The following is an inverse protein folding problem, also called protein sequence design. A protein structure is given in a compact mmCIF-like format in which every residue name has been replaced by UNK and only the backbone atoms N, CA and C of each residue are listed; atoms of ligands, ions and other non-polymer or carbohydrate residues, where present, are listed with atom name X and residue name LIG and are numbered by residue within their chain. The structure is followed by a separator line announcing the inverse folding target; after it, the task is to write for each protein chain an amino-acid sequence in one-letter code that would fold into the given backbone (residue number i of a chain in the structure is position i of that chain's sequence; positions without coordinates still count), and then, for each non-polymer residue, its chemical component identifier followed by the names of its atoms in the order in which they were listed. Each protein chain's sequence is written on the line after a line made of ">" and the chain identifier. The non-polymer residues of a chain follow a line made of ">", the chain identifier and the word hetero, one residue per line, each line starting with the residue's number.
data_IF_943246700973
#
_entry.id   IF_943246700973
#
_cell.length_a   1.000
_cell.length_b   1.000
_cell.length_c   1.000
_cell.angle_alpha   90.00
_cell.angle_beta   90.00
_cell.angle_gamma   90.00
#
_symmetry.space_group_name_H-M   'P 1'
#
loop_
_entity.id
_entity.type
_entity.pdbx_description
1 polymer ?
#
# COMPACT_ATOMS: atom_id res chain seq x y z
N UNK A 1 4.29 -23.35 -11.07
CA UNK A 1 4.20 -24.38 -10.28
C UNK A 1 5.56 -23.71 -9.28
N UNK A 2 6.75 -24.61 -9.55
CA UNK A 2 8.38 -23.88 -9.16
C UNK A 2 8.40 -22.27 -9.12
N UNK A 3 8.10 -21.44 -9.98
CA UNK A 3 8.51 -20.14 -9.34
C UNK A 3 7.17 -19.68 -7.81
N UNK A 4 6.25 -20.54 -7.65
CA UNK A 4 5.37 -20.11 -6.06
C UNK A 4 6.23 -20.97 -5.11
N UNK A 5 6.90 -22.15 -5.22
CA UNK A 5 7.88 -22.61 -4.38
C UNK A 5 8.58 -21.48 -4.04
N UNK A 6 9.68 -21.33 -4.46
CA UNK A 6 10.74 -20.05 -4.22
C UNK A 6 10.37 -19.15 -3.78
N UNK A 7 9.36 -18.77 -4.58
CA UNK A 7 8.73 -17.24 -3.96
C UNK A 7 8.10 -17.73 -2.41
N UNK A 8 7.43 -18.94 -1.97
CA UNK A 8 7.16 -18.85 -0.37
C UNK A 8 8.53 -19.63 0.05
N UNK A 9 9.56 -20.11 -0.10
CA UNK A 9 10.46 -20.45 0.59
C UNK A 9 11.46 -18.42 1.40
N UNK A 10 11.69 -17.93 -0.52
CA UNK A 10 12.29 -16.55 0.25
C UNK A 10 11.26 -15.96 0.97
N UNK A 11 9.94 -15.97 1.28
CA UNK A 11 8.92 -15.29 2.11
C UNK A 11 8.86 -16.03 3.26
N UNK A 12 9.06 -17.26 3.52
CA UNK A 12 9.21 -17.91 5.00
C UNK A 12 9.94 -17.72 5.37
N UNK A 13 11.22 -17.52 4.67
CA UNK A 13 13.15 -16.97 4.88
C UNK A 13 12.68 -16.14 5.85
N UNK A 14 12.48 -15.16 4.96
CA UNK A 14 12.27 -13.38 5.56
C UNK A 14 11.41 -13.03 6.56
N UNK A 15 10.39 -13.77 6.31
CA UNK A 15 9.49 -14.01 8.44
C UNK A 15 10.51 -14.70 9.09
N UNK A 16 10.82 -15.82 9.00
CA UNK A 16 12.20 -16.39 10.29
C UNK A 16 13.26 -15.10 10.16
N UNK A 17 13.70 -14.48 9.24
CA UNK A 17 14.88 -13.65 9.56
C UNK A 17 14.06 -12.59 10.46
N UNK A 18 12.86 -11.85 9.93
CA UNK A 18 12.36 -10.89 10.76
C UNK A 18 11.59 -11.09 12.13
N UNK A 19 11.54 -12.28 12.50
CA UNK A 19 11.12 -13.04 13.70
C UNK A 19 12.42 -12.59 14.51
N UNK A 20 13.17 -13.54 14.37
CA UNK A 20 14.76 -13.71 14.92
C UNK A 20 15.39 -12.30 15.09
N UNK A 21 14.79 -11.23 14.64
CA UNK A 21 15.68 -9.93 14.59
C UNK A 21 17.12 -9.76 13.92
N UNK A 22 17.06 -10.46 13.09
CA UNK A 22 18.67 -10.64 12.27
C UNK A 22 18.80 -9.37 11.30
N UNK A 23 17.68 -9.09 10.99
CA UNK A 23 17.30 -7.91 9.50
C UNK A 23 16.76 -6.55 10.27
N UNK A 24 18.18 -5.88 10.84
CA UNK A 24 17.85 -4.47 11.00
C UNK A 24 18.09 -3.52 9.87
N UNK A 25 16.79 -3.78 9.37
CA UNK A 25 16.65 -2.18 8.61
C UNK A 25 16.14 -1.19 9.12
N UNK A 26 17.12 -0.67 9.20
CA UNK A 26 16.42 1.31 9.93
C UNK A 26 15.27 2.01 8.98
N UNK A 27 15.87 2.05 7.70
CA UNK A 27 14.92 2.48 6.30
C UNK A 27 14.10 2.04 5.73
N UNK A 28 13.90 0.90 5.71
CA UNK A 28 12.53 0.25 5.49
C UNK A 28 11.14 -0.20 6.23
N UNK A 29 10.80 0.57 6.72
CA UNK A 29 9.19 0.62 7.35
C UNK A 29 9.36 0.79 9.14
N UNK A 30 8.12 0.15 9.56
CA UNK A 30 7.84 -0.10 11.03
C UNK A 30 7.77 -1.97 11.14
N UNK A 31 8.10 -2.15 12.04
CA UNK A 31 8.18 -3.80 12.13
C UNK A 31 6.67 -4.30 12.26
N UNK A 32 5.60 -3.29 12.46
CA UNK A 32 4.14 -3.30 12.18
C UNK A 32 3.84 -3.82 10.71
N UNK A 33 4.38 -2.32 9.76
CA UNK A 33 4.30 -2.45 8.32
C UNK A 33 5.01 -3.72 7.53
N UNK A 34 6.22 -4.00 8.08
CA UNK A 34 6.84 -5.57 7.83
C UNK A 34 6.25 -6.67 8.14
N UNK A 35 5.35 -6.96 8.78
CA UNK A 35 4.81 -7.97 9.22
C UNK A 35 3.57 -8.03 8.60
N UNK A 36 2.87 -6.87 8.06
CA UNK A 36 1.89 -6.99 7.76
C UNK A 36 1.76 -7.37 5.58
N UNK A 37 3.41 -6.57 5.51
CA UNK A 37 3.82 -7.01 4.22
C UNK A 37 3.91 -8.75 3.76
N UNK A 38 4.49 -9.11 4.77
CA UNK A 38 4.51 -10.61 4.81
C UNK A 38 4.09 -11.27 4.69
N UNK A 39 2.29 -10.70 5.49
CA UNK A 39 1.39 -11.64 5.88
C UNK A 39 0.36 -11.71 4.37
N UNK A 40 0.36 -10.78 3.94
CA UNK A 40 -0.30 -10.12 2.67
C UNK A 40 0.35 -10.85 1.53
N UNK A 41 1.71 -10.49 1.34
CA UNK A 41 2.55 -12.05 0.20
C UNK A 41 2.63 -13.36 0.44
N UNK A 42 2.50 -13.57 1.43
CA UNK A 42 2.23 -15.29 1.73
C UNK A 42 1.12 -15.50 0.97
N UNK A 43 -0.01 -14.61 1.56
CA UNK A 43 -1.26 -15.36 1.48
C UNK A 43 -1.22 -14.89 -0.01
N UNK A 44 -0.87 -14.17 -0.67
CA UNK A 44 -1.45 -14.20 -2.05
C UNK A 44 -0.55 -15.40 -2.99
N UNK A 45 0.83 -15.09 -2.68
CA UNK A 45 1.49 -16.75 -3.41
C UNK A 45 1.07 -18.06 -2.64
N UNK A 46 0.13 -18.07 -1.70
CA UNK A 46 -0.66 -19.53 -1.43
C UNK A 46 -1.50 -20.02 -2.04
N UNK A 47 -2.71 -18.66 -2.01
CA UNK A 47 -4.19 -18.56 -3.04
C UNK A 47 -3.48 -18.55 -4.77
N UNK A 48 -2.75 -18.07 -5.16
CA UNK A 48 -1.95 -17.68 -6.27
C UNK A 48 -1.50 -19.35 -7.14
N UNK A 49 -0.48 -19.60 -6.08
CA UNK A 49 0.07 -21.52 -6.09
C UNK A 49 -1.22 -22.28 -6.39
N UNK A 50 -1.86 -22.40 -5.32
CA UNK A 50 -3.35 -23.06 -5.05
C UNK A 50 -4.30 -23.12 -6.39
N UNK A 51 -3.98 -22.23 -7.09
CA UNK A 51 -5.14 -21.32 -8.50
C UNK A 51 -4.06 -22.70 -9.68
N UNK A 52 -3.12 -22.11 -9.60
CA UNK A 52 -2.16 -22.90 -10.49
C UNK A 52 -1.86 -24.38 -10.13
N UNK A 53 -2.13 -24.87 -9.31
CA UNK A 53 -2.36 -25.92 -8.80
C UNK A 53 -3.63 -27.09 -9.56
N UNK A 54 -4.85 -26.07 -9.19
CA UNK A 54 -6.00 -26.96 -9.42
C UNK A 54 -5.98 -26.89 -11.04
N UNK A 55 -5.61 -25.73 -11.87
CA UNK A 55 -5.91 -25.41 -13.18
C UNK A 55 -5.32 -25.85 -14.04
N UNK A 56 -4.58 -27.01 -13.60
CA UNK A 56 -3.21 -27.74 -14.73
C UNK A 56 -3.26 -27.40 -15.61
N UNK A 57 -2.57 -26.57 -16.46
CA UNK A 57 -2.27 -26.42 -17.86
C UNK A 57 -0.85 -27.19 -18.46
N UNK A 58 -0.59 -27.23 -19.72
CA UNK A 58 1.01 -27.45 -20.58
C UNK A 58 0.44 -29.19 -20.70
N UNK A 59 -0.58 -30.01 -20.58
CA UNK A 59 -0.79 -31.41 -20.61
C UNK A 59 -0.69 -31.40 -22.73
N UNK A 60 -0.04 -32.23 -22.81
CA UNK A 60 -0.03 -32.64 -24.20
C UNK A 60 -0.56 -34.12 -24.49
N UNK A 61 -1.44 -34.21 -25.88
CA UNK A 61 -2.19 -35.33 -25.85
C UNK A 61 -2.03 -35.37 -27.38
N UNK A 62 -1.36 -36.54 -27.63
CA UNK A 62 -0.70 -36.64 -28.93
C UNK A 62 -1.46 -38.19 -29.93
N UNK A 63 -2.40 -38.32 -29.39
CA UNK A 63 -3.40 -39.90 -29.62
C UNK A 63 -5.10 -39.01 -29.53
N UNK A 64 -5.26 -37.77 -29.42
CA UNK A 64 -6.80 -37.26 -29.08
C UNK A 64 -6.94 -37.22 -27.96
N UNK A 65 -7.85 -36.45 -27.46
CA UNK A 65 -8.37 -36.21 -25.92
C UNK A 65 -9.41 -36.75 -25.77
N UNK A 66 -10.12 -37.26 -24.44
CA UNK A 66 -11.30 -37.68 -24.09
C UNK A 66 -11.95 -36.60 -22.96
N UNK A 67 -12.80 -35.85 -23.31
CA UNK A 67 -13.42 -35.37 -22.72
C UNK A 67 -14.67 -35.01 -22.17
N UNK A 68 -14.86 -35.83 -20.93
CA UNK A 68 -16.15 -35.64 -20.11
C UNK A 68 -17.56 -34.30 -20.24
N UNK A 69 -18.32 -35.01 -20.85
CA UNK A 69 -19.65 -34.44 -20.89
C UNK A 69 -20.12 -33.87 -19.66
N UNK A 70 -20.57 -32.56 -19.51
CA UNK A 70 -21.19 -32.30 -18.30
C UNK A 70 -22.71 -32.00 -18.21
N UNK A 71 -23.81 -32.07 -17.63
CA UNK A 71 -25.19 -31.50 -17.57
C UNK A 71 -25.37 -30.39 -18.45
N UNK A 72 -24.86 -29.10 -18.85
CA UNK A 72 -24.80 -28.24 -19.47
C UNK A 72 -23.19 -28.15 -20.35
N UNK A 73 -23.73 -28.06 -21.71
CA UNK A 73 -22.63 -27.51 -22.34
C UNK A 73 -21.67 -26.06 -22.16
N UNK A 74 -20.05 -26.48 -22.56
CA UNK A 74 -18.95 -25.54 -22.03
C UNK A 74 -18.10 -25.65 -23.27
N UNK A 75 -17.37 -24.11 -23.09
CA UNK A 75 -16.31 -23.90 -23.62
C UNK A 75 -14.87 -24.39 -23.15
N UNK A 76 -14.33 -25.29 -23.80
CA UNK A 76 -12.71 -25.51 -23.90
C UNK A 76 -12.14 -25.25 -24.61
N UNK A 77 -10.73 -24.35 -24.18
CA UNK A 77 -9.76 -23.48 -25.45
C UNK A 77 -8.83 -24.61 -25.09
N UNK A 78 -8.19 -24.34 -26.48
CA UNK A 78 -7.16 -25.62 -26.68
C UNK A 78 -6.04 -24.95 -27.49
N UNK A 79 -4.98 -25.19 -27.30
CA UNK A 79 -3.87 -24.92 -28.38
C UNK A 79 -3.86 -25.75 -29.02
N UNK A 80 -3.70 -25.88 -30.72
CA UNK A 80 -3.74 -27.10 -31.77
C UNK A 80 -1.98 -27.04 -32.86
N UNK A 81 -1.26 -28.00 -32.25
CA UNK A 81 -0.22 -27.83 -32.94
C UNK A 81 0.21 -29.24 -34.26
N UNK A 82 0.02 -28.96 -35.35
CA UNK A 82 0.27 -29.53 -36.94
C UNK A 82 1.49 -29.89 -36.68
N UNK A 83 1.67 -31.35 -36.55
CA UNK A 83 3.38 -31.72 -36.70
C UNK A 83 4.57 -30.88 -35.68
N UNK A 84 3.79 -30.68 -34.85
CA UNK A 84 4.96 -29.51 -33.82
C UNK A 84 5.18 -28.47 -34.29
N UNK A 85 4.42 -27.84 -34.83
CA UNK A 85 4.26 -26.32 -35.09
C UNK A 85 2.91 -25.79 -34.18
N UNK A 86 3.00 -24.50 -33.72
CA UNK A 86 1.90 -24.43 -33.09
C UNK A 86 1.15 -23.59 -33.84
N UNK A 87 -0.16 -24.12 -33.99
CA UNK A 87 -0.81 -23.05 -35.66
C UNK A 87 -2.02 -21.81 -34.43
N UNK A 88 -2.44 -22.27 -34.10
CA UNK A 88 -3.31 -21.35 -33.28
C UNK A 88 -4.22 -22.15 -32.02
N UNK A 89 -5.17 -21.64 -31.50
CA UNK A 89 -5.98 -21.39 -30.14
C UNK A 89 -7.30 -21.65 -30.54
N UNK A 90 -8.19 -22.80 -30.22
CA UNK A 90 -9.69 -23.04 -31.08
C UNK A 90 -10.52 -23.45 -29.52
N UNK A 91 -11.65 -22.70 -29.71
CA UNK A 91 -12.50 -22.92 -28.35
C UNK A 91 -13.29 -24.11 -29.59
N UNK A 92 -13.07 -25.23 -28.02
CA UNK A 92 -14.30 -26.34 -28.49
C UNK A 92 -15.27 -26.08 -27.72
N UNK A 93 -16.48 -26.35 -28.53
CA UNK A 93 -18.07 -26.65 -28.18
C UNK A 93 -17.86 -28.29 -27.44
N UNK A 94 -17.92 -28.45 -26.33
CA UNK A 94 -18.65 -29.90 -25.44
C UNK A 94 -20.27 -29.90 -25.55
N UNK A 95 -20.68 -30.49 -26.48
CA UNK A 95 -22.27 -30.43 -26.26
C UNK A 95 -22.41 -31.09 -24.95
N UNK A 96 -23.84 -30.62 -24.10
CA UNK A 96 -24.08 -31.56 -22.84
C UNK A 96 -24.91 -33.09 -23.08
N UNK A 97 -24.71 -33.44 -22.02
CA UNK A 97 -25.47 -35.14 -22.38
C UNK A 97 -26.30 -35.56 -22.67
N UNK A 98 -26.76 -35.56 -23.86
CA UNK A 98 -28.29 -35.66 -24.12
C UNK A 98 -29.01 -36.67 -23.06
N UNK A 99 -29.59 -35.92 -22.78
CA UNK A 99 -31.29 -36.81 -22.67
C UNK A 99 -32.20 -36.46 -24.21
N UNK A 100 -32.38 -36.69 -25.07
CA UNK A 100 -32.90 -36.54 -26.48
C UNK A 100 -32.77 -35.44 -27.36
N UNK A 101 -32.67 -35.74 -28.52
CA UNK A 101 -32.41 -35.14 -29.67
C UNK A 101 -33.07 -33.78 -30.15
N UNK A 102 -33.08 -33.23 -30.77
CA UNK A 102 -33.33 -31.33 -31.24
C UNK A 102 -32.42 -31.15 -32.44
N UNK A 103 -32.77 -31.32 -33.65
CA UNK A 103 -31.79 -31.00 -34.52
C UNK A 103 -32.00 -29.72 -34.98
N UNK A 104 -30.84 -29.08 -34.81
CA UNK A 104 -30.54 -27.35 -34.90
C UNK A 104 -29.71 -26.87 -35.94
N UNK A 105 -29.72 -26.45 -37.29
CA UNK A 105 -29.52 -25.64 -38.04
C UNK A 105 -28.03 -25.31 -38.35
N UNK A 106 -27.35 -25.65 -39.66
CA UNK A 106 -25.97 -25.74 -40.10
C UNK A 106 -25.34 -24.11 -39.97
N UNK A 107 -24.60 -23.51 -39.96
CA UNK A 107 -23.89 -22.42 -39.91
C UNK A 107 -23.54 -22.20 -41.19
N UNK A 108 -23.66 -20.78 -41.40
CA UNK A 108 -23.64 -20.27 -42.70
C UNK A 108 -22.34 -19.84 -43.09
N UNK A 109 -22.05 -20.19 -44.29
CA UNK A 109 -20.59 -20.40 -44.99
C UNK A 109 -19.92 -18.92 -45.25
N UNK A 110 -19.86 -18.52 -44.56
CA UNK A 110 -18.86 -16.99 -45.06
C UNK A 110 -17.30 -16.80 -45.97
N UNK A 111 -17.76 -17.21 -47.44
CA UNK A 111 -16.68 -17.35 -48.10
C UNK A 111 -15.43 -16.31 -48.38
N UNK A 112 -13.79 -16.70 -47.65
CA UNK A 112 -13.30 -15.41 -47.93
C UNK A 112 -11.78 -15.99 -47.89
N UNK A 113 -10.58 -16.48 -48.53
CA UNK A 113 -9.27 -16.92 -48.79
C UNK A 113 -8.94 -17.04 -47.13
N UNK A 114 -8.75 -18.56 -47.80
CA UNK A 114 -8.53 -19.47 -46.32
C UNK A 114 -6.85 -19.48 -46.32
N UNK A 115 -6.40 -18.98 -45.00
CA UNK A 115 -5.47 -19.74 -44.55
C UNK A 115 -5.42 -20.78 -43.80
N UNK A 116 -4.66 -21.79 -43.71
CA UNK A 116 -3.99 -23.00 -43.66
C UNK A 116 -5.26 -23.14 -41.68
N UNK A 117 -4.84 -21.52 -40.99
CA UNK A 117 -5.55 -21.56 -39.84
C UNK A 117 -6.89 -21.52 -39.87
N UNK A 118 -7.46 -21.19 -40.10
CA UNK A 118 -9.14 -21.03 -40.95
C UNK A 118 -9.61 -22.13 -41.41
N UNK A 119 -9.13 -23.20 -42.31
CA UNK A 119 -9.79 -24.47 -42.54
C UNK A 119 -9.72 -25.07 -41.18
N UNK A 120 -8.36 -25.43 -40.46
CA UNK A 120 -8.36 -25.98 -39.31
C UNK A 120 -9.19 -25.71 -38.14
N UNK A 121 -9.69 -24.80 -37.93
CA UNK A 121 -10.78 -23.99 -37.30
C UNK A 121 -12.04 -24.29 -37.51
N UNK A 122 -12.13 -24.06 -39.06
CA UNK A 122 -13.22 -25.09 -39.47
C UNK A 122 -13.53 -26.22 -39.46
N UNK A 123 -12.54 -27.28 -40.00
CA UNK A 123 -12.86 -28.41 -39.31
C UNK A 123 -13.01 -28.74 -37.97
N UNK A 124 -12.66 -28.34 -37.03
CA UNK A 124 -12.71 -28.94 -35.71
C UNK A 124 -13.57 -28.58 -35.11
N UNK A 125 -14.63 -26.96 -35.53
CA UNK A 125 -15.58 -26.89 -35.16
C UNK A 125 -16.97 -27.28 -35.98
N UNK A 126 -16.81 -28.32 -37.34
CA UNK A 126 -17.68 -29.01 -38.03
C UNK A 126 -17.19 -30.30 -37.56
N UNK A 127 -16.43 -30.90 -36.73
CA UNK A 127 -15.75 -32.17 -36.41
C UNK A 127 -17.02 -33.04 -35.55
N UNK A 128 -17.99 -33.70 -36.15
CA UNK A 128 -18.48 -34.83 -35.61
C UNK A 128 -18.22 -35.95 -34.87
N UNK A 129 -17.70 -36.16 -34.05
CA UNK A 129 -17.13 -37.29 -33.78
C UNK A 129 -17.99 -38.95 -33.90
N UNK A 130 -17.06 -39.53 -34.60
CA UNK A 130 -18.16 -40.61 -35.02
C UNK A 130 -17.96 -41.86 -33.85
N UNK A 131 -17.51 -41.57 -32.73
CA UNK A 131 -17.78 -42.41 -31.71
C UNK A 131 -18.81 -41.56 -30.92
N UNK A 132 -20.63 -42.00 -31.08
CA UNK A 132 -21.46 -41.82 -30.28
C UNK A 132 -21.14 -42.15 -28.86
N UNK A 133 -20.20 -42.11 -27.72
CA UNK A 133 -20.36 -41.77 -26.58
C UNK A 133 -21.41 -40.94 -25.61
N UNK A 134 -22.38 -41.39 -24.82
CA UNK A 134 -23.04 -40.46 -24.49
C UNK A 134 -22.07 -39.87 -23.25
N UNK A 135 -21.20 -40.69 -22.61
CA UNK A 135 -20.25 -39.30 -21.56
C UNK A 135 -19.16 -38.98 -21.76
N UNK A 136 -18.73 -39.05 -23.18
CA UNK A 136 -17.20 -38.51 -23.29
C UNK A 136 -17.17 -37.70 -24.90
N UNK A 137 -16.75 -36.85 -25.26
CA UNK A 137 -15.81 -36.30 -26.33
C UNK A 137 -15.11 -36.26 -26.85
N UNK A 138 -14.83 -36.52 -28.11
CA UNK A 138 -13.24 -37.43 -28.44
C UNK A 138 -12.71 -36.11 -29.31
N UNK A 139 -11.58 -35.15 -29.32
CA UNK A 139 -10.77 -34.58 -30.25
C UNK A 139 -10.74 -35.52 -31.35
N UNK A 140 -10.37 -34.70 -32.54
CA UNK A 140 -9.95 -35.18 -33.46
C UNK A 140 -8.40 -35.48 -33.37
N UNK A 141 -7.50 -37.07 -33.98
CA UNK A 141 -6.50 -37.02 -33.96
C UNK A 141 -5.65 -36.49 -35.23
N UNK A 142 -6.19 -36.85 -36.40
CA UNK A 142 -5.59 -36.30 -37.62
C UNK A 142 -6.32 -35.39 -38.62
N UNK A 143 -5.79 -34.44 -39.22
CA UNK A 143 -6.11 -33.35 -40.00
C UNK A 143 -5.23 -33.73 -41.17
N UNK A 144 -5.88 -33.98 -42.20
CA UNK A 144 -5.47 -34.36 -43.93
C UNK A 144 -3.96 -34.88 -43.76
N UNK A 145 -3.97 -36.25 -42.92
CA UNK A 145 -2.82 -36.83 -43.08
C UNK A 145 -1.86 -36.61 -42.15
N UNK A 146 -1.99 -35.49 -41.32
CA UNK A 146 -1.20 -35.03 -40.07
C UNK A 146 -1.80 -34.98 -39.49
N UNK A 147 -0.86 -35.53 -37.84
CA UNK A 147 -1.28 -35.36 -36.98
C UNK A 147 -1.22 -34.16 -35.99
N UNK A 148 -2.66 -34.33 -35.07
CA UNK A 148 -3.07 -33.20 -34.04
C UNK A 148 -2.37 -33.55 -33.01
N UNK A 149 -1.70 -32.13 -32.07
CA UNK A 149 -1.30 -32.50 -30.78
C UNK A 149 -2.03 -31.26 -30.29
N UNK A 150 -2.91 -31.65 -29.27
CA UNK A 150 -3.45 -30.66 -28.52
C UNK A 150 -3.34 -30.78 -27.02
N UNK A 151 -2.91 -28.91 -27.08
CA UNK A 151 -2.43 -28.75 -25.69
C UNK A 151 -3.51 -27.68 -24.14
N UNK A 152 -3.56 -27.93 -23.71
CA UNK A 152 -4.35 -27.24 -22.53
C UNK A 152 -3.60 -26.02 -22.32
N UNK A 153 -3.86 -24.96 -22.54
CA UNK A 153 -3.35 -23.33 -22.77
C UNK A 153 -2.66 -23.44 -20.97
N UNK A 154 -1.85 -22.80 -20.61
CA UNK A 154 -1.37 -22.66 -19.52
C UNK A 154 -2.23 -21.24 -18.96
N UNK A 155 -2.78 -21.41 -17.48
CA UNK A 155 -3.51 -20.46 -17.45
C UNK A 155 -2.79 -19.46 -16.22
N UNK A 156 -2.31 -18.65 -16.65
CA UNK A 156 -1.62 -17.42 -15.96
C UNK A 156 -2.48 -16.80 -14.87
N UNK A 157 -3.71 -16.82 -14.85
CA UNK A 157 -4.91 -16.20 -13.90
C UNK A 157 -3.81 -16.67 -12.35
N UNK A 158 -3.33 -17.48 -11.71
CA UNK A 158 -2.35 -17.47 -10.46
C UNK A 158 -1.73 -16.72 -10.55
N UNK A 159 -0.73 -17.28 -11.61
CA UNK A 159 0.70 -16.03 -11.68
C UNK A 159 0.20 -14.46 -10.94
N UNK A 160 -0.80 -13.27 -11.74
CA UNK A 160 -1.31 -12.72 -12.29
C UNK A 160 -1.79 -12.33 -10.75
N UNK A 161 -2.78 -13.36 -9.54
CA UNK A 161 -3.24 -12.61 -8.85
C UNK A 161 -1.75 -12.82 -8.03
N UNK A 162 -1.26 -13.28 -7.90
CA UNK A 162 0.07 -13.56 -7.11
C UNK A 162 0.76 -12.24 -7.21
N UNK A 163 0.84 -11.63 -8.53
CA UNK A 163 1.67 -10.50 -8.70
C UNK A 163 0.80 -8.90 -8.38
N UNK A 164 -0.23 -9.48 -8.77
CA UNK A 164 -1.24 -8.20 -7.95
C UNK A 164 -1.20 -8.18 -6.14
N UNK A 165 -0.90 -9.18 -5.44
CA UNK A 165 -1.24 -9.15 -3.88
C UNK A 165 0.49 -8.75 -3.42
N UNK A 166 1.63 -9.01 -4.43
CA UNK A 166 2.33 -8.68 -4.23
C UNK A 166 2.70 -7.22 -4.30
N UNK A 167 1.99 -6.30 -5.31
CA UNK A 167 2.08 -4.83 -5.65
C UNK A 167 1.07 -4.28 -4.36
N UNK A 168 0.20 -4.76 -4.07
CA UNK A 168 -0.87 -4.72 -2.71
C UNK A 168 -0.01 -4.76 -1.89
N UNK A 169 0.91 -5.39 -1.47
CA UNK A 169 1.77 -5.65 -0.44
C UNK A 169 3.13 -4.81 -0.11
N UNK A 170 3.25 -4.26 -1.28
CA UNK A 170 4.52 -2.86 -1.23
C UNK A 170 3.88 -1.92 -1.55
N UNK A 171 2.59 -1.93 -1.89
CA UNK A 171 1.96 -0.11 -2.06
C UNK A 171 1.48 0.02 0.00
N UNK A 172 1.38 -1.05 0.54
CA UNK A 172 0.86 -1.10 1.58
C UNK A 172 2.42 -0.64 2.51
N UNK A 173 3.26 -1.47 2.60
CA UNK A 173 4.26 -0.57 3.05
C UNK A 173 4.83 0.90 3.10
N UNK A 174 4.51 1.43 2.01
CA UNK A 174 4.59 2.71 1.89
C UNK A 174 3.59 3.97 2.41
N UNK A 175 2.09 3.62 2.09
CA UNK A 175 1.40 3.92 2.94
C UNK A 175 1.43 3.74 4.29
N UNK A 176 1.64 2.76 4.97
CA UNK A 176 2.12 2.49 6.43
C UNK A 176 3.49 3.98 7.02
N UNK A 177 4.28 3.37 6.22
CA UNK A 177 5.57 4.51 6.63
C UNK A 177 5.68 5.76 6.28
N UNK A 178 4.48 6.30 5.73
CA UNK A 178 3.92 7.37 5.21
C UNK A 178 3.16 8.02 6.45
N UNK A 179 2.03 7.43 6.84
CA UNK A 179 1.01 7.30 8.43
C UNK A 179 1.93 7.38 9.69
N UNK A 180 3.14 6.95 9.67
CA UNK A 180 3.68 7.40 10.82
C UNK A 180 4.89 8.04 10.53
N UNK A 181 4.89 9.12 9.96
CA UNK A 181 5.72 10.14 8.99
C UNK A 181 4.90 10.93 9.88
N UNK A 182 3.74 10.77 9.07
CA UNK A 182 2.91 12.57 9.42
C UNK A 182 2.55 12.04 11.00
N UNK A 183 2.43 11.15 11.78
CA UNK A 183 1.58 11.23 12.86
C UNK A 183 3.44 11.79 13.93
N UNK A 184 4.91 11.41 13.56
CA UNK A 184 6.01 11.71 13.68
C UNK A 184 6.06 13.54 13.39
N UNK A 185 5.63 13.90 12.45
CA UNK A 185 5.50 15.60 12.13
C UNK A 185 4.39 15.83 13.08
N UNK A 186 3.27 15.13 12.85
CA UNK A 186 1.98 15.88 13.66
C UNK A 186 2.41 16.09 15.06
N UNK A 187 3.03 14.88 15.72
CA UNK A 187 3.32 15.61 17.11
C UNK A 187 4.50 16.18 17.46
N UNK A 188 5.85 16.59 16.64
CA UNK A 188 6.52 17.44 16.31
C UNK A 188 5.81 18.79 16.26
N UNK A 189 4.68 18.95 15.49
CA UNK A 189 4.25 20.66 15.15
C UNK A 189 3.24 20.51 16.65
N UNK A 190 2.46 19.67 16.74
CA UNK A 190 1.85 20.08 17.93
C UNK A 190 2.85 20.41 19.30
N UNK A 191 3.66 19.90 19.65
CA UNK A 191 4.67 20.27 20.48
C UNK A 191 5.00 21.64 20.17
N UNK A 192 6.00 21.89 19.19
CA UNK A 192 6.20 23.42 18.54
C UNK A 192 4.93 24.32 18.74
N UNK A 193 3.85 24.01 18.71
CA UNK A 193 3.06 25.02 18.90
C UNK A 193 2.34 25.02 20.18
N UNK A 194 2.59 24.12 21.03
CA UNK A 194 2.95 24.60 23.07
C UNK A 194 3.63 25.07 23.66
N UNK A 195 4.75 24.80 23.09
CA UNK A 195 6.09 25.31 23.70
C UNK A 195 6.26 26.84 23.85
N UNK A 196 5.44 27.67 23.64
CA UNK A 196 5.76 29.80 23.51
C UNK A 196 4.45 29.51 24.52
N UNK A 197 3.06 28.71 24.59
CA UNK A 197 2.55 29.27 25.71
C UNK A 197 2.85 28.53 27.14
N UNK A 198 3.83 27.57 27.06
CA UNK A 198 4.24 26.54 28.09
C UNK A 198 5.55 26.89 28.69
N UNK A 199 6.24 27.50 28.05
CA UNK A 199 7.30 28.33 28.30
C UNK A 199 7.38 30.21 29.28
N UNK A 200 6.42 30.77 28.37
CA UNK A 200 5.71 31.85 29.03
C UNK A 200 5.04 31.38 30.44
N UNK A 201 3.97 30.61 30.60
CA UNK A 201 3.43 30.25 31.87
C UNK A 201 4.63 29.96 32.62
N UNK A 202 5.52 28.80 32.24
CA UNK A 202 6.34 28.64 33.54
C UNK A 202 7.29 29.96 33.47
N UNK A 203 7.41 30.78 33.17
CA UNK A 203 8.09 31.68 33.43
C UNK A 203 7.76 32.75 34.18
N UNK A 204 6.18 33.04 34.06
CA UNK A 204 6.02 34.36 34.95
C UNK A 204 5.56 33.64 35.99
N UNK A 205 5.70 31.88 36.18
CA UNK A 205 5.26 31.97 38.06
C UNK A 205 6.40 31.67 38.62
N UNK A 206 7.46 31.16 38.02
CA UNK A 206 8.89 31.57 38.41
C UNK A 206 9.15 32.94 38.76
N UNK A 207 8.83 33.85 38.02
CA UNK A 207 8.93 35.38 38.38
C UNK A 207 8.45 35.86 39.86
N UNK A 208 6.77 35.20 39.73
CA UNK A 208 6.37 35.34 41.16
C UNK A 208 6.99 34.57 42.09
N UNK A 209 7.86 34.07 41.93
CA UNK A 209 8.51 33.49 43.25
C UNK A 209 8.66 31.98 43.47
N UNK A 210 7.70 31.55 42.66
CA UNK A 210 7.07 29.94 42.73
C UNK A 210 8.56 28.97 42.38
N UNK A 211 8.58 27.91 42.85
CA UNK A 211 9.78 27.14 42.87
C UNK A 211 9.55 26.62 41.26
N UNK A 212 10.99 25.93 40.89
CA UNK A 212 10.63 24.97 39.47
C UNK A 212 9.35 23.90 39.90
N UNK A 213 10.20 22.84 40.93
CA UNK A 213 8.68 21.97 41.39
C UNK A 213 7.66 22.15 41.27
N UNK A 214 6.72 23.39 42.15
CA UNK A 214 5.99 23.72 42.48
C UNK A 214 4.81 24.31 41.06
N UNK A 215 6.04 25.04 40.20
CA UNK A 215 5.49 25.27 38.97
C UNK A 215 5.34 24.30 38.03
N UNK A 216 5.92 23.33 38.23
CA UNK A 216 5.35 21.90 37.14
C UNK A 216 4.01 21.59 38.06
N UNK A 217 4.30 21.50 38.97
CA UNK A 217 3.26 21.13 39.68
C UNK A 217 1.52 21.75 39.75
N UNK A 218 1.92 22.89 39.76
CA UNK A 218 0.84 23.88 39.60
C UNK A 218 0.16 24.00 38.08
N UNK A 219 0.56 24.10 37.19
CA UNK A 219 0.84 23.57 35.62
C UNK A 219 0.24 22.52 35.36
N UNK A 220 0.64 21.54 35.52
CA UNK A 220 -0.26 19.97 35.63
C UNK A 220 -1.37 19.54 36.16
N UNK A 221 -1.68 20.46 37.55
CA UNK A 221 -3.10 20.56 38.53
C UNK A 221 -3.93 21.80 37.48
N UNK A 222 -3.53 22.54 36.95
CA UNK A 222 -4.22 23.48 35.74
C UNK A 222 -4.61 22.74 34.98
N UNK A 223 -4.02 21.71 34.11
CA UNK A 223 -4.17 21.13 33.04
C UNK A 223 -5.11 19.79 33.21
N UNK A 224 -5.15 19.46 34.18
CA UNK A 224 -5.94 17.93 34.90
C UNK A 224 -7.25 18.82 34.48
N UNK A 225 -7.57 19.83 34.79
CA UNK A 225 -8.70 20.90 35.38
C UNK A 225 -9.43 20.93 33.94
N UNK A 226 -8.46 21.08 32.48
CA UNK A 226 -9.47 21.22 30.97
C UNK A 226 -9.30 19.58 30.48
N UNK A 227 -10.07 19.95 29.60
CA UNK A 227 -10.68 19.25 29.06
C UNK A 227 -9.65 18.77 27.64
N UNK A 228 -9.05 19.35 27.61
CA UNK A 228 -8.37 19.46 25.83
C UNK A 228 -6.77 18.81 26.10
N UNK A 229 -6.74 17.87 25.07
CA UNK A 229 -5.42 16.83 25.01
C UNK A 229 -4.28 17.82 24.56
N UNK A 230 -3.09 18.00 24.89
CA UNK A 230 -2.05 18.67 24.62
C UNK A 230 -0.86 17.69 24.75
N UNK A 231 0.23 17.04 24.11
CA UNK A 231 1.14 16.44 24.20
C UNK A 231 2.34 16.90 25.42
N UNK A 232 2.95 18.06 25.16
CA UNK A 232 3.49 19.10 26.13
C UNK A 232 2.81 18.86 27.65
N UNK A 233 1.73 18.97 27.95
CA UNK A 233 1.17 19.11 28.95
C UNK A 233 1.28 17.81 29.67
N UNK A 234 0.49 16.81 28.90
CA UNK A 234 0.90 15.22 29.23
C UNK A 234 2.28 14.93 29.79
N UNK A 235 3.10 15.07 29.12
CA UNK A 235 4.61 14.78 29.34
C UNK A 235 4.81 15.69 30.61
N UNK A 236 4.22 16.70 30.77
CA UNK A 236 4.84 17.44 32.13
C UNK A 236 4.00 17.12 33.50
N UNK A 237 2.66 16.60 33.18
CA UNK A 237 2.08 15.32 34.29
C UNK A 237 2.69 14.40 34.40
N UNK A 238 3.61 13.58 33.44
CA UNK A 238 4.00 12.47 33.75
C UNK A 238 5.05 12.55 34.61
N UNK A 239 6.40 14.25 34.38
CA UNK A 239 6.80 14.28 34.89
C UNK A 239 7.23 14.84 36.62
N UNK A 240 5.40 14.86 37.07
CA UNK A 240 5.21 15.21 38.61
C UNK A 240 4.91 14.11 39.21
N UNK A 241 4.42 13.60 38.23
CA UNK A 241 4.54 12.05 38.93
C UNK A 241 5.19 11.28 39.08
N UNK A 242 6.49 11.39 38.21
CA UNK A 242 7.96 11.01 38.54
C UNK A 242 8.09 11.64 39.55
N UNK A 243 8.19 12.53 39.34
CA UNK A 243 8.99 13.34 41.16
C UNK A 243 8.42 12.96 42.37
N UNK A 244 6.46 12.56 42.36
CA UNK A 244 5.96 12.04 43.22
C UNK A 244 6.72 10.72 44.04
N UNK A 245 6.30 9.60 42.99
CA UNK A 245 7.19 8.56 42.70
C UNK A 245 8.71 8.73 43.31
N UNK A 246 8.78 9.63 43.64
CA UNK A 246 10.64 9.62 44.15
C UNK A 246 11.37 9.81 43.12
N UNK A 247 11.39 10.14 41.99
CA UNK A 247 12.74 9.89 41.28
C UNK A 247 13.45 11.92 41.15
N UNK A 248 14.59 11.77 41.26
CA UNK A 248 14.74 13.02 41.50
C UNK A 248 14.80 14.10 40.47
N UNK A 249 14.73 15.00 40.84
CA UNK A 249 13.95 16.51 40.07
C UNK A 249 14.33 16.78 38.73
N UNK A 250 16.26 16.26 38.92
CA UNK A 250 16.91 16.96 37.75
C UNK A 250 16.72 15.36 36.26
N UNK A 251 16.75 13.78 37.22
CA UNK A 251 16.35 12.84 36.36
C UNK A 251 14.72 13.22 35.76
N UNK A 252 13.52 13.57 36.76
CA UNK A 252 12.52 14.13 36.07
C UNK A 252 12.43 15.00 34.71
N UNK A 253 12.98 15.46 34.67
CA UNK A 253 13.19 17.19 34.06
C UNK A 253 13.76 16.39 32.95
N UNK A 254 15.17 15.75 33.13
CA UNK A 254 15.69 15.06 31.65
C UNK A 254 15.08 14.17 31.05
N UNK A 255 13.69 13.60 31.37
CA UNK A 255 13.27 12.14 30.98
C UNK A 255 12.23 13.22 30.51
N UNK A 256 11.67 14.36 30.86
CA UNK A 256 10.35 15.32 30.57
C UNK A 256 11.19 15.44 29.21
N UNK A 257 12.22 16.06 28.89
CA UNK A 257 13.31 16.65 27.60
C UNK A 257 13.28 15.46 26.62
N UNK A 258 13.35 14.18 26.93
CA UNK A 258 13.43 12.77 26.11
C UNK A 258 12.19 12.72 25.53
N UNK A 259 11.36 12.79 26.92
CA UNK A 259 10.03 12.16 25.99
C UNK A 259 9.46 12.86 24.79
N UNK A 260 9.41 14.75 24.91
CA UNK A 260 9.15 15.21 24.32
C UNK A 260 9.86 15.41 23.10
N UNK A 261 11.04 14.89 22.88
CA UNK A 261 12.01 14.77 21.92
C UNK A 261 12.22 15.63 20.76
N UNK A 262 11.77 17.06 21.46
CA UNK A 262 12.11 18.04 20.51
C UNK A 262 12.76 19.08 21.24
N UNK A 263 14.02 19.39 20.23
CA UNK A 263 15.45 20.51 20.71
C UNK A 263 14.75 21.33 21.75
N UNK A 264 13.46 22.39 21.67
CA UNK A 264 13.56 23.19 22.60
C UNK A 264 13.32 22.76 23.70
N UNK A 265 12.58 21.39 23.81
CA UNK A 265 12.35 20.90 25.51
C UNK A 265 13.57 20.35 26.08
N UNK A 266 14.79 19.69 25.41
CA UNK A 266 15.56 19.36 25.71
C UNK A 266 16.79 21.05 26.29
N UNK A 267 16.28 21.99 25.29
CA UNK A 267 17.49 22.91 25.67
C UNK A 267 16.73 23.80 27.57
N UNK A 268 15.36 23.86 27.10
CA UNK A 268 14.07 23.49 28.70
C UNK A 268 14.58 23.11 29.54
N UNK A 269 14.33 21.78 29.71
CA UNK A 269 14.94 20.54 30.44
C UNK A 269 16.68 20.96 30.97
N UNK A 270 17.52 21.45 30.41
CA UNK A 270 18.71 21.46 30.22
C UNK A 270 18.89 23.12 31.27
N UNK A 271 17.95 23.98 30.76
CA UNK A 271 18.35 25.19 31.63
C UNK A 271 17.50 24.78 33.56
N UNK A 272 16.94 23.92 33.05
CA UNK A 272 16.22 23.70 34.50
C UNK A 272 17.06 22.76 35.26
N UNK A 273 17.70 21.93 35.25
CA UNK A 273 18.52 21.08 35.66
C UNK A 273 19.68 21.93 36.08
N UNK A 274 20.37 22.96 35.05
CA UNK A 274 21.32 23.75 35.44
C UNK A 274 21.30 24.65 36.84
N UNK A 275 19.79 24.89 36.57
CA UNK A 275 19.54 25.78 37.79
C UNK A 275 19.48 25.28 38.93
N UNK A 276 18.74 23.81 39.03
CA UNK A 276 19.43 22.84 40.48
C UNK A 276 20.82 22.52 40.55
N UNK A 277 21.57 22.78 40.03
CA UNK A 277 23.01 22.42 40.14
C UNK A 277 23.82 24.11 40.30
N UNK A 278 23.38 25.35 39.94
CA UNK A 278 24.26 26.58 40.05
C UNK A 278 23.62 27.39 40.29
N UNK A 279 22.25 27.14 41.03
CA UNK A 279 21.62 28.66 41.55
C UNK A 279 20.68 28.93 40.96
N UNK A 280 19.59 29.92 41.38
CA UNK A 280 18.52 30.52 40.30
C UNK A 280 18.87 32.02 40.17
N UNK A 281 20.29 32.42 40.18
CA UNK A 281 20.46 34.04 39.99
C UNK A 281 20.32 34.05 38.47
N UNK A 282 20.25 33.72 37.68
CA UNK A 282 20.35 34.13 35.92
C UNK A 282 18.99 33.04 35.45
N UNK A 283 17.72 32.32 35.97
CA UNK A 283 17.81 31.52 35.54
C UNK A 283 16.41 32.58 35.06
N UNK A 284 16.10 33.70 35.66
CA UNK A 284 14.70 34.31 35.02
C UNK A 284 14.97 34.88 33.53
N UNK A 285 16.42 35.66 33.62
CA UNK A 285 16.39 36.15 32.19
C UNK A 285 16.54 34.95 31.01
N UNK A 286 17.27 33.91 31.19
CA UNK A 286 17.20 33.23 30.90
C UNK A 286 16.00 32.69 29.87
N UNK A 287 15.39 32.05 31.04
CA UNK A 287 14.09 31.81 30.78
C UNK A 287 12.78 32.88 30.13
N UNK A 288 13.08 34.35 30.26
CA UNK A 288 12.47 35.17 29.62
C UNK A 288 13.13 35.36 28.31
N UNK A 289 14.20 35.42 28.02
CA UNK A 289 14.83 35.16 27.06
C UNK A 289 14.33 34.19 25.89
N UNK A 290 14.41 32.70 26.22
CA UNK A 290 13.52 31.70 25.56
C UNK A 290 12.21 32.21 25.36
N UNK A 291 11.77 32.36 26.09
CA UNK A 291 10.21 33.01 26.13
C UNK A 291 9.71 33.52 24.97
N UNK A 292 10.54 34.91 25.13
CA UNK A 292 11.05 36.55 23.66
C UNK A 292 11.11 35.30 21.98
N UNK A 293 11.71 34.38 22.50
CA UNK A 293 12.76 34.06 20.65
C UNK A 293 11.66 32.52 20.63
N UNK A 294 10.71 32.46 21.80
CA UNK A 294 9.42 31.08 21.03
C UNK A 294 8.56 31.78 20.27
N UNK A 295 8.22 33.04 21.05
CA UNK A 295 7.22 34.02 20.58
C UNK A 295 7.50 34.52 18.96
N UNK A 296 8.83 34.67 18.94
CA UNK A 296 9.03 35.29 17.59
C UNK A 296 9.41 33.76 16.55
N UNK A 297 9.42 32.85 16.92
CA UNK A 297 9.28 31.54 16.18
C UNK A 297 8.06 31.52 15.70
N UNK A 298 7.06 31.47 16.74
CA UNK A 298 5.75 31.30 16.48
C UNK A 298 5.28 32.26 15.27
N UNK A 299 5.48 33.48 15.60
CA UNK A 299 4.86 34.37 14.88
C UNK A 299 5.42 33.90 13.15
N UNK A 300 6.71 33.70 13.01
CA UNK A 300 7.52 33.61 11.55
C UNK A 300 7.04 32.12 11.18
N UNK A 301 6.68 30.71 11.89
CA UNK A 301 5.93 30.25 11.54
C UNK A 301 4.37 30.58 10.76
N UNK A 302 3.55 31.64 11.79
CA UNK A 302 2.55 31.75 11.09
C UNK A 302 2.39 32.32 10.34
N UNK A 303 3.61 33.61 9.63
CA UNK A 303 3.76 34.41 8.79
C UNK A 303 3.90 33.24 7.17
N UNK A 304 5.00 32.34 7.35
CA UNK A 304 5.28 31.53 6.35
C UNK A 304 4.02 30.83 6.11
N UNK A 305 3.41 30.06 7.07
CA UNK A 305 2.06 29.65 6.92
C UNK A 305 1.18 29.95 5.85
N UNK A 306 1.07 31.48 6.43
CA UNK A 306 0.14 32.02 5.57
C UNK A 306 0.07 33.15 4.13
N UNK A 307 1.59 32.96 3.99
CA UNK A 307 2.18 33.16 2.47
C UNK A 307 1.95 31.92 1.90
N UNK A 308 2.61 30.78 2.34
CA UNK A 308 2.39 29.52 1.80
C UNK A 308 0.87 28.98 1.76
N UNK A 309 0.08 29.68 2.06
CA UNK A 309 -1.98 29.31 1.90
C UNK A 309 -1.79 30.63 0.60
N UNK A 310 -1.32 31.66 0.35
CA UNK A 310 -1.41 32.28 -0.53
C UNK A 310 -0.71 31.84 -2.03
N UNK A 311 -0.04 31.19 -1.46
CA UNK A 311 0.64 30.35 -3.19
C UNK A 311 -0.44 29.72 -3.36
N UNK A 312 -0.30 28.84 -2.63
CA UNK A 312 -1.48 27.83 -3.22
C UNK A 312 -3.10 27.93 -3.35
N UNK A 313 -3.44 29.33 -3.42
CA UNK A 313 -4.48 29.87 -4.36
C UNK A 313 -4.01 30.24 -6.06
N UNK A 314 -2.65 30.30 -6.18
CA UNK A 314 -2.34 30.58 -7.59
C UNK A 314 -2.26 29.50 -8.57
N UNK A 315 -2.24 28.79 -8.01
CA UNK A 315 -3.04 27.43 -8.49
C UNK A 315 -3.85 26.99 -9.44
N UNK A 316 -5.39 27.67 -8.54
CA UNK A 316 -6.51 28.07 -9.59
C UNK A 316 -6.82 28.76 -10.35
N UNK A 317 -5.63 29.96 -10.00
CA UNK A 317 -5.88 30.95 -10.78
C UNK A 317 -5.32 30.55 -12.17
N UNK A 318 -4.08 30.17 -12.15
CA UNK A 318 -3.33 29.31 -13.30
C UNK A 318 -3.88 28.53 -14.22
N UNK A 319 -4.96 27.93 -13.58
CA UNK A 319 -5.58 26.34 -14.56
C UNK A 319 -6.98 27.50 -14.95
N UNK A 320 -7.69 27.99 -14.15
CA UNK A 320 -8.52 29.15 -14.81
C UNK A 320 -7.85 29.68 -15.89
N UNK A 321 -6.67 30.39 -16.17
CA UNK A 321 -6.29 31.17 -17.00
C UNK A 321 -5.62 30.18 -18.27
N UNK A 322 -5.78 29.32 -17.98
CA UNK A 322 -5.24 28.30 -18.88
C UNK A 322 -6.18 27.32 -20.32
N UNK A 323 -7.77 27.90 -19.02
CA UNK A 323 -9.04 26.83 -19.47
C UNK A 323 -9.37 28.37 -20.30
N UNK A 324 -9.53 29.69 -20.05
CA UNK A 324 -9.51 31.15 -20.97
C UNK A 324 -8.79 30.62 -22.00
N UNK A 325 -7.48 30.25 -22.15
CA UNK A 325 -6.30 30.56 -23.19
C UNK A 325 -6.82 29.41 -24.45
N UNK A 326 -7.20 28.34 -23.90
CA UNK A 326 -7.64 26.93 -24.59
C UNK A 326 -8.20 27.59 -25.24
N UNK A 327 -10.02 28.31 -24.93
CA UNK A 327 -11.02 28.41 -25.13
C UNK A 327 -11.00 29.52 -26.42
N UNK A 328 -10.16 30.60 -26.24
CA UNK A 328 -9.72 31.58 -27.37
C UNK A 328 -8.75 31.15 -28.34
N UNK A 329 -7.90 30.29 -28.26
CA UNK A 329 -7.02 29.73 -29.23
C UNK A 329 -7.25 28.44 -30.09
N UNK A 330 -8.44 27.68 -29.38
CA UNK A 330 -9.04 26.63 -30.30
C UNK A 330 -9.61 27.18 -31.81
N UNK A 331 -11.13 28.19 -31.49
CA UNK A 331 -11.30 28.32 -33.13
C UNK A 331 -10.22 29.54 -33.61
N UNK A 332 -9.35 30.30 -33.09
CA UNK A 332 -8.28 30.96 -33.77
C UNK A 332 -6.96 29.59 -34.72
N UNK A 333 -6.96 28.78 -33.88
CA UNK A 333 -6.13 27.40 -34.63
C UNK A 333 -7.28 26.77 -35.93
N UNK A 334 -8.23 26.45 -35.50
CA UNK A 334 -9.51 26.02 -36.12
C UNK A 334 -9.50 26.68 -37.59
N UNK A 335 -9.47 28.05 -37.65
CA UNK A 335 -9.99 29.46 -38.94
C UNK A 335 -7.83 29.12 -39.55
N UNK A 336 -7.15 28.79 -39.27
CA UNK A 336 -6.05 28.76 -40.19
C UNK A 336 -5.80 27.46 -40.57
N UNK A 337 -6.46 26.58 -40.19
CA UNK A 337 -6.30 24.78 -40.61
C UNK A 337 -7.68 24.62 -41.97
N UNK A 338 -8.60 25.59 -41.78
CA UNK A 338 -10.09 25.53 -42.95
C UNK A 338 -9.84 26.44 -43.59
#
# INVERSE_FOLDING_TARGET
>A
MWLHIVIFVILLLLTVCSTLGWIHVENIGTVKGRKMFLVVALAGNITGGLLTWTKGGGQVFEDGYELKKEENAYEEKFMVSVEGEETGSVYVQIPEKELEKEDTGQPEVLTKEEDEEQKLLEFVANYNSELEDSEYYYLPSDWEGRKLEWKIPYDTTGNMLAAIFLAAAFVMIVIIAREEQKARTKRYEELMMDYPGLIMKFTLLVQAGMTVRNTFRKMASDYKNKNEKRIAYEELVTACHEMESGISEMEAYRRFGERCGHVKYNTFATLLIQNLQKGSRHMGEMLEKESVEAWDDRKRKAKVQGEAATTKLLFPMILMLGVVMAIVMLPACLSFYG
#
